data_IF_510715390596
#
_entry.id   IF_510715390596
#
_cell.length_a   1.000
_cell.length_b   1.000
_cell.length_c   1.000
_cell.angle_alpha   90.00
_cell.angle_beta   90.00
_cell.angle_gamma   90.00
#
_symmetry.space_group_name_H-M   'P 1'
#
loop_
_entity.id
_entity.type
_entity.pdbx_description
1 polymer ?
#
# COMPACT_ATOMS: atom_id res chain seq x y z
N UNK A 1 -14.33 -7.10 28.30
CA UNK A 1 -15.55 -7.34 27.32
C UNK A 1 -16.28 -6.22 27.43
N UNK A 2 -16.68 -5.26 27.09
CA UNK A 2 -17.87 -4.21 27.43
C UNK A 2 -19.21 -5.09 27.00
N UNK A 3 -20.03 -5.11 27.92
CA UNK A 3 -21.46 -5.42 28.16
C UNK A 3 -22.16 -5.05 26.97
N UNK A 4 -23.09 -5.77 25.90
CA UNK A 4 -23.83 -5.23 25.39
C UNK A 4 -24.80 -3.97 25.83
N UNK A 5 -24.95 -3.94 26.74
CA UNK A 5 -25.88 -2.93 27.91
C UNK A 5 -25.33 -1.48 28.06
N UNK A 6 -24.17 -1.74 28.07
CA UNK A 6 -23.24 -0.37 27.92
C UNK A 6 -23.14 0.35 26.29
N UNK A 7 -23.00 -0.30 25.66
CA UNK A 7 -23.18 0.01 24.49
C UNK A 7 -24.53 0.46 23.78
N UNK A 8 -25.78 0.02 24.36
CA UNK A 8 -26.89 0.89 24.51
C UNK A 8 -27.38 1.82 25.05
N UNK A 9 -26.46 2.30 26.26
CA UNK A 9 -26.64 3.42 27.23
C UNK A 9 -26.05 4.52 26.45
N UNK A 10 -24.97 4.55 25.69
CA UNK A 10 -23.73 5.45 25.33
C UNK A 10 -22.91 4.83 26.23
N UNK A 11 -22.31 4.67 27.38
CA UNK A 11 -21.51 4.56 28.19
C UNK A 11 -20.15 3.89 28.02
N UNK A 12 -19.93 2.87 26.41
CA UNK A 12 -19.20 2.54 26.03
C UNK A 12 -17.69 3.67 25.82
N UNK A 13 -18.63 5.30 26.12
CA UNK A 13 -17.41 6.34 25.09
C UNK A 13 -17.42 6.98 26.64
N UNK A 14 -18.09 6.95 27.78
CA UNK A 14 -17.36 7.70 29.13
C UNK A 14 -16.21 7.40 29.46
N UNK A 15 -15.46 8.52 30.63
CA UNK A 15 -14.12 8.46 31.04
C UNK A 15 -14.56 7.09 32.02
N UNK A 16 -15.60 7.01 32.86
CA UNK A 16 -15.55 6.08 33.89
C UNK A 16 -14.91 4.40 32.97
N UNK A 17 -15.19 4.51 31.81
CA UNK A 17 -15.06 3.31 31.48
C UNK A 17 -13.66 2.79 30.49
N UNK A 18 -12.89 4.06 30.70
CA UNK A 18 -11.27 3.58 30.18
C UNK A 18 -10.30 3.45 31.14
N UNK A 19 -10.50 4.24 32.21
CA UNK A 19 -9.81 3.45 33.31
C UNK A 19 -7.97 3.32 32.99
N UNK A 20 -7.72 2.40 33.71
CA UNK A 20 -6.05 2.31 32.93
C UNK A 20 -6.03 1.21 32.03
N UNK A 21 -7.33 0.76 30.95
CA UNK A 21 -7.41 0.02 30.14
C UNK A 21 -7.12 0.84 28.84
N UNK A 22 -6.60 1.10 27.97
CA UNK A 22 -6.34 1.25 26.79
C UNK A 22 -6.58 0.27 25.99
N UNK A 23 -7.38 0.46 24.88
CA UNK A 23 -8.03 0.03 23.85
C UNK A 23 -7.16 -1.04 23.29
N UNK A 24 -6.00 -0.50 23.18
CA UNK A 24 -4.87 -1.68 22.02
C UNK A 24 -3.21 0.03 22.55
N UNK A 25 -3.31 0.41 23.40
CA UNK A 25 -2.16 1.20 24.25
C UNK A 25 -0.80 0.18 24.51
N UNK A 26 0.09 0.98 23.95
CA UNK A 26 1.44 0.05 24.09
C UNK A 26 1.62 -1.19 23.51
N UNK A 27 0.96 -1.40 23.01
CA UNK A 27 1.11 -2.29 21.76
C UNK A 27 2.03 -2.07 20.50
N UNK A 28 3.62 -2.62 20.21
CA UNK A 28 4.09 -2.47 19.39
C UNK A 28 3.43 -2.84 17.56
N UNK A 29 3.90 -1.71 16.76
CA UNK A 29 3.56 -2.11 15.49
C UNK A 29 4.16 -3.31 15.19
N UNK A 30 3.70 -3.89 13.87
CA UNK A 30 3.80 -5.08 12.92
C UNK A 30 3.97 -4.97 12.14
N UNK A 31 5.36 -5.33 11.10
CA UNK A 31 5.47 -5.17 9.91
C UNK A 31 5.57 -6.33 9.54
N UNK A 32 5.41 -7.21 8.92
CA UNK A 32 5.39 -9.03 8.25
C UNK A 32 5.98 -8.79 6.80
N UNK A 33 7.37 -9.27 6.84
CA UNK A 33 7.92 -9.20 5.73
C UNK A 33 7.75 -11.16 5.19
N UNK A 34 6.67 -11.07 4.48
CA UNK A 34 6.91 -12.23 3.39
C UNK A 34 7.89 -13.19 3.03
N UNK A 35 8.08 -14.13 3.73
CA UNK A 35 9.49 -14.74 3.20
C UNK A 35 9.57 -16.30 2.24
N UNK A 36 8.03 -16.20 1.57
CA UNK A 36 7.89 -17.43 0.89
C UNK A 36 7.26 -18.43 1.49
N UNK A 37 7.15 -19.52 0.62
CA UNK A 37 7.17 -20.52 1.37
C UNK A 37 7.74 -21.53 1.53
N UNK A 38 7.63 -22.70 3.12
CA UNK A 38 8.28 -23.61 3.66
C UNK A 38 8.49 -24.79 2.69
N UNK A 39 9.09 -25.78 3.13
CA UNK A 39 8.86 -27.30 2.14
C UNK A 39 7.96 -27.88 2.28
N UNK A 40 6.51 -27.29 3.19
CA UNK A 40 5.29 -27.63 3.05
C UNK A 40 4.19 -26.93 2.75
N UNK A 41 4.70 -25.91 1.78
CA UNK A 41 3.98 -24.70 1.14
C UNK A 41 3.10 -23.82 1.88
N UNK A 42 3.33 -24.23 2.97
CA UNK A 42 3.09 -22.60 4.16
C UNK A 42 3.85 -21.24 3.91
N UNK A 43 2.87 -20.29 3.87
CA UNK A 43 3.10 -19.16 3.40
C UNK A 43 3.96 -18.82 5.07
N UNK A 44 5.23 -18.43 5.35
CA UNK A 44 5.97 -17.79 5.71
C UNK A 44 6.09 -16.47 6.14
N UNK A 45 6.08 -16.03 7.39
CA UNK A 45 6.17 -14.09 7.60
C UNK A 45 6.86 -13.99 9.15
N UNK A 46 7.68 -13.20 8.83
CA UNK A 46 8.69 -12.47 9.65
C UNK A 46 8.66 -11.05 10.11
N UNK A 47 8.22 -11.16 11.23
CA UNK A 47 7.98 -9.45 12.04
C UNK A 47 9.49 -8.75 11.56
N UNK A 48 9.50 -7.26 10.90
CA UNK A 48 10.58 -6.99 10.65
C UNK A 48 10.53 -5.27 10.93
N UNK A 49 9.35 -5.11 12.16
CA UNK A 49 9.17 -3.87 12.57
C UNK A 49 10.46 -3.00 13.84
N UNK A 50 10.84 -3.71 14.50
CA UNK A 50 11.78 -3.15 15.18
C UNK A 50 13.21 -2.73 14.45
N UNK A 51 13.70 -3.92 13.21
CA UNK A 51 14.87 -3.54 12.48
C UNK A 51 14.25 -2.95 11.46
N UNK A 52 13.34 -2.62 10.98
CA UNK A 52 12.87 -1.39 10.14
C UNK A 52 12.62 -0.29 10.59
N UNK A 53 12.46 0.21 11.51
CA UNK A 53 12.59 1.19 12.30
C UNK A 53 10.98 1.34 12.09
N UNK A 54 9.92 0.93 11.96
CA UNK A 54 8.13 0.43 12.15
C UNK A 54 7.57 0.47 13.31
N UNK A 55 8.57 0.02 14.72
CA UNK A 55 8.06 -0.56 15.79
C UNK A 55 7.90 0.45 16.69
N UNK A 56 6.50 1.50 16.20
CA UNK A 56 6.27 2.61 16.97
C UNK A 56 5.19 1.57 18.31
N UNK A 57 5.20 2.48 19.82
CA UNK A 57 4.34 1.87 20.88
C UNK A 57 3.52 2.73 20.66
N UNK A 58 3.53 3.86 20.18
CA UNK A 58 1.78 4.79 20.13
C UNK A 58 0.96 3.88 19.58
N UNK A 59 -0.74 4.52 20.00
CA UNK A 59 -1.58 3.78 19.36
C UNK A 59 -2.35 3.93 17.99
N UNK A 60 -1.53 3.74 17.07
CA UNK A 60 -1.61 3.91 15.72
C UNK A 60 -2.98 3.09 15.25
N UNK A 61 -3.80 4.34 14.76
CA UNK A 61 -5.30 3.77 13.98
C UNK A 61 -5.14 3.60 12.59
N UNK A 62 -4.43 4.40 11.79
CA UNK A 62 -4.78 4.52 10.33
C UNK A 62 -3.11 4.29 10.00
N UNK A 63 -2.97 3.80 8.40
CA UNK A 63 -2.00 3.57 8.12
C UNK A 63 -2.44 3.89 6.73
N UNK A 64 -1.36 4.38 5.69
CA UNK A 64 -1.57 4.77 4.41
C UNK A 64 -0.16 4.62 3.73
N UNK A 65 -0.04 4.01 2.76
CA UNK A 65 1.26 3.82 1.66
C UNK A 65 1.21 4.47 0.58
N UNK A 66 2.19 5.11 -0.14
CA UNK A 66 2.52 6.31 -1.00
C UNK A 66 4.00 6.00 -0.89
N UNK A 67 4.49 6.56 -2.53
CA UNK A 67 6.00 6.70 -2.52
C UNK A 67 5.61 8.20 -2.59
N UNK A 68 5.77 8.82 -1.65
CA UNK A 68 5.67 10.50 -1.11
C UNK A 68 7.36 10.98 -2.29
N UNK A 69 8.11 10.74 -2.35
CA UNK A 69 9.27 11.58 -2.34
C UNK A 69 9.32 11.04 -4.43
N UNK A 70 8.51 10.60 -4.52
CA UNK A 70 9.15 10.08 -5.93
C UNK A 70 9.96 9.33 -6.74
N UNK A 71 10.68 8.24 -5.37
CA UNK A 71 11.84 7.42 -5.29
C UNK A 71 11.74 6.10 -6.17
N UNK A 72 10.38 5.58 -5.79
CA UNK A 72 10.19 4.52 -6.68
C UNK A 72 9.50 3.24 -5.05
N UNK A 73 10.41 3.55 -3.96
CA UNK A 73 9.56 2.93 -3.25
C UNK A 73 8.23 2.87 -2.67
N UNK A 74 7.93 2.71 -1.72
CA UNK A 74 7.04 2.71 -0.96
C UNK A 74 6.97 3.06 0.59
N UNK A 75 6.83 4.39 0.84
CA UNK A 75 6.58 4.92 2.17
C UNK A 75 5.37 4.45 3.01
N UNK A 76 5.04 4.60 4.13
CA UNK A 76 4.31 4.38 5.16
C UNK A 76 4.09 5.71 5.96
N UNK A 77 2.82 5.80 6.04
CA UNK A 77 2.72 6.68 6.92
C UNK A 77 1.22 6.61 8.28
N UNK A 78 1.35 6.62 9.30
CA UNK A 78 0.59 6.28 10.54
C UNK A 78 0.04 7.11 10.92
N UNK A 79 -1.16 7.36 11.51
CA UNK A 79 -2.27 7.90 12.49
C UNK A 79 -2.15 7.52 13.90
N UNK A 80 -1.36 8.42 14.70
CA UNK A 80 -1.70 7.58 16.23
C UNK A 80 -2.73 8.47 16.81
N UNK A 81 -3.52 7.85 17.58
CA UNK A 81 -4.43 8.67 18.85
C UNK A 81 -3.80 9.22 19.82
N UNK A 82 -4.31 10.19 20.27
CA UNK A 82 -3.77 10.92 21.08
C UNK A 82 -3.55 10.10 22.81
N UNK A 83 -4.46 9.00 22.97
CA UNK A 83 -4.37 8.61 24.19
C UNK A 83 -5.26 8.68 25.00
N UNK A 84 -4.97 8.28 26.31
CA UNK A 84 -5.92 9.34 27.24
C UNK A 84 -6.25 10.22 27.99
N UNK A 85 -5.40 11.04 27.16
CA UNK A 85 -5.29 12.34 27.70
C UNK A 85 -6.21 12.98 27.15
N UNK A 86 -6.87 12.57 26.14
CA UNK A 86 -7.97 13.72 24.84
C UNK A 86 -7.33 15.04 24.33
N UNK A 87 -5.59 15.27 24.55
CA UNK A 87 -4.80 16.08 24.23
C UNK A 87 -4.55 15.76 22.69
N UNK A 88 -5.19 16.21 21.91
CA UNK A 88 -5.16 15.62 20.16
C UNK A 88 -3.26 16.62 19.78
N UNK A 89 -2.71 17.05 20.46
CA UNK A 89 -1.43 17.54 20.03
C UNK A 89 -0.62 16.44 20.67
N UNK A 90 -1.59 15.47 21.73
CA UNK A 90 -0.33 14.37 21.33
C UNK A 90 0.11 13.09 20.25
N UNK A 91 -1.57 13.39 19.48
CA UNK A 91 -1.56 13.05 18.13
C UNK A 91 -0.52 13.54 17.56
N UNK A 92 0.19 12.41 16.77
CA UNK A 92 1.27 12.97 15.83
C UNK A 92 1.13 11.67 14.25
N UNK A 93 1.16 12.06 13.24
CA UNK A 93 1.43 10.86 12.38
C UNK A 93 2.61 10.85 12.10
N UNK A 94 2.73 9.89 11.57
CA UNK A 94 4.18 8.99 11.50
C UNK A 94 4.68 9.02 10.43
N UNK A 95 5.71 9.56 9.41
CA UNK A 95 6.44 9.19 8.24
C UNK A 95 7.35 8.38 8.43
N UNK A 96 7.32 7.01 7.88
CA UNK A 96 7.91 5.94 7.87
C UNK A 96 8.67 5.81 6.47
N UNK A 97 9.53 6.75 6.32
CA UNK A 97 10.33 6.74 4.62
C UNK A 97 11.43 5.06 4.17
N UNK A 98 10.78 4.45 3.26
CA UNK A 98 11.94 3.37 2.84
C UNK A 98 13.19 3.57 1.76
N UNK A 99 14.10 3.54 3.02
CA UNK A 99 15.41 3.96 2.04
C UNK A 99 16.00 2.56 1.83
N UNK A 100 15.50 1.89 1.71
CA UNK A 100 15.88 0.03 0.81
C UNK A 100 15.53 -0.01 -0.44
N UNK A 101 14.09 0.22 -0.74
CA UNK A 101 13.74 -0.10 -1.50
C UNK A 101 14.10 0.75 -2.88
N UNK A 102 15.07 1.63 -3.01
CA UNK A 102 15.30 2.81 -4.10
C UNK A 102 16.44 1.98 -4.82
N UNK A 103 17.19 0.92 -4.17
CA UNK A 103 18.35 0.42 -4.56
C UNK A 103 17.64 -0.49 -5.22
N UNK A 104 16.83 -1.11 -5.52
CA UNK A 104 16.28 -2.30 -6.42
C UNK A 104 15.41 -1.13 -7.63
N UNK A 105 14.86 -2.59 -8.53
CA UNK A 105 13.93 -1.80 -9.43
C UNK A 105 12.55 -2.14 -9.41
N UNK A 106 11.68 -0.87 -9.57
CA UNK A 106 10.38 -1.02 -9.99
C UNK A 106 9.73 -0.74 -11.07
N UNK A 107 8.61 -0.79 -11.05
CA UNK A 107 7.54 -0.45 -12.08
C UNK A 107 6.22 0.35 -11.09
N UNK A 108 5.81 1.16 -11.87
CA UNK A 108 4.53 2.05 -10.98
C UNK A 108 3.26 2.01 -12.29
N UNK A 109 2.45 1.79 -11.81
CA UNK A 109 1.18 1.75 -13.14
C UNK A 109 0.25 2.75 -12.19
N UNK A 110 -0.20 3.83 -13.20
CA UNK A 110 -1.98 4.14 -13.23
C UNK A 110 -2.74 3.73 -14.21
N UNK A 111 -4.20 3.83 -13.97
CA UNK A 111 -5.03 3.08 -14.56
C UNK A 111 -6.00 4.48 -14.63
N UNK A 112 -6.72 4.48 -15.64
CA UNK A 112 -8.02 5.55 -16.03
C UNK A 112 -8.64 4.59 -16.75
N UNK A 113 -9.96 4.39 -16.04
CA UNK A 113 -11.23 4.19 -16.92
C UNK A 113 -11.93 4.73 -17.78
N UNK A 114 -12.52 4.17 -19.20
CA UNK A 114 -13.27 4.85 -19.51
C UNK A 114 -14.57 3.78 -19.93
N UNK A 115 -14.94 3.13 -19.74
CA UNK A 115 -16.18 2.19 -19.67
C UNK A 115 -16.36 1.71 -18.09
N UNK A 116 -15.04 1.91 -17.81
CA UNK A 116 -14.84 1.21 -16.08
C UNK A 116 -14.92 2.92 -15.31
N UNK A 117 -15.15 2.63 -13.90
CA UNK A 117 -14.95 3.82 -13.19
C UNK A 117 -14.28 4.57 -13.47
N UNK A 118 -13.79 5.81 -13.63
CA UNK A 118 -12.84 6.89 -14.15
C UNK A 118 -11.40 6.32 -13.08
N UNK A 119 -11.61 5.71 -12.14
CA UNK A 119 -10.50 5.84 -11.12
C UNK A 119 -9.76 4.35 -11.28
N UNK A 120 -10.28 3.21 -11.80
CA UNK A 120 -10.32 2.16 -12.58
C UNK A 120 -10.51 1.22 -11.09
N UNK A 121 -11.59 1.55 -9.92
CA UNK A 121 -11.50 0.31 -8.58
C UNK A 121 -11.90 -0.51 -9.07
N UNK A 122 -11.33 -1.39 -8.53
CA UNK A 122 -11.50 -2.65 -9.08
C UNK A 122 -10.95 -3.20 -9.84
N UNK A 123 -9.90 -2.92 -10.70
CA UNK A 123 -9.24 -3.16 -11.98
C UNK A 123 -7.87 -4.47 -11.42
N UNK A 124 -7.42 -4.95 -11.85
CA UNK A 124 -6.80 -6.50 -11.72
C UNK A 124 -5.20 -6.07 -12.20
N UNK A 125 -4.17 -5.99 -12.14
CA UNK A 125 -2.64 -5.70 -12.97
C UNK A 125 -1.57 -6.89 -12.80
N UNK A 126 -1.83 -7.43 -13.52
CA UNK A 126 -0.53 -8.58 -13.35
C UNK A 126 0.70 -8.00 -14.12
N UNK A 127 1.75 -8.55 -13.96
CA UNK A 127 3.28 -8.36 -14.37
C UNK A 127 3.96 -9.54 -14.63
N UNK A 128 4.39 -9.60 -15.48
CA UNK A 128 5.75 -10.76 -15.58
C UNK A 128 7.19 -10.23 -16.03
N UNK A 129 8.19 -10.67 -15.00
CA UNK A 129 9.27 -10.26 -15.42
C UNK A 129 10.17 -11.18 -14.66
N UNK A 130 10.99 -12.02 -16.01
CA UNK A 130 11.66 -12.70 -15.62
C UNK A 130 11.36 -14.27 -15.31
N UNK A 131 10.18 -14.23 -16.12
CA UNK A 131 9.68 -15.75 -15.28
C UNK A 131 8.63 -15.88 -14.35
N UNK A 132 8.42 -14.55 -13.30
CA UNK A 132 7.54 -14.72 -12.40
C UNK A 132 6.79 -13.63 -12.46
N UNK A 133 5.35 -14.10 -11.92
CA UNK A 133 4.52 -13.22 -11.77
C UNK A 133 3.78 -12.21 -10.61
N UNK A 134 3.50 -10.91 -10.76
CA UNK A 134 2.91 -10.57 -9.49
C UNK A 134 1.89 -9.81 -10.06
N UNK A 135 0.69 -9.89 -8.60
CA UNK A 135 -1.04 -9.26 -9.24
C UNK A 135 -0.92 -8.31 -8.34
N UNK A 136 -1.71 -7.43 -8.63
CA UNK A 136 -2.24 -6.29 -7.63
C UNK A 136 -3.74 -5.83 -8.13
N UNK A 137 -4.63 -5.65 -7.05
CA UNK A 137 -5.86 -5.05 -7.43
C UNK A 137 -6.05 -3.66 -6.62
N UNK A 138 -6.25 -2.79 -7.39
CA UNK A 138 -6.83 -1.54 -7.61
C UNK A 138 -8.17 -1.34 -6.49
N UNK A 139 -7.89 -0.92 -5.08
CA UNK A 139 -8.51 -0.95 -4.21
C UNK A 139 -9.05 1.22 -3.98
N UNK A 140 -10.49 0.92 -3.03
CA UNK A 140 -11.11 2.66 -2.83
C UNK A 140 -10.49 2.77 -1.49
N UNK A 141 -10.30 1.80 -0.78
CA UNK A 141 -9.97 2.23 0.73
C UNK A 141 -9.36 0.57 1.11
N UNK A 142 -8.38 1.07 2.13
CA UNK A 142 -8.18 -0.27 3.15
C UNK A 142 -7.57 -0.01 3.94
N UNK A 143 -7.72 -0.79 5.20
CA UNK A 143 -7.27 0.00 6.95
C UNK A 143 -8.74 0.30 7.02
N UNK A 144 -8.34 0.75 8.67
CA UNK A 144 -9.31 1.69 8.98
C UNK A 144 -8.88 3.13 8.67
N UNK A 145 -10.10 3.72 8.60
CA UNK A 145 -10.26 5.07 7.81
C UNK A 145 -9.34 5.79 7.41
N UNK A 146 -8.85 4.63 6.52
CA UNK A 146 -7.45 5.09 5.68
C UNK A 146 -7.58 4.79 4.23
N UNK A 147 -6.86 5.48 3.08
CA UNK A 147 -6.61 5.04 2.01
C UNK A 147 -5.20 4.91 1.35
N UNK A 148 -4.70 4.05 0.49
CA UNK A 148 -3.69 3.84 0.25
C UNK A 148 -3.34 4.46 -1.49
N UNK A 149 -2.10 5.03 -1.82
CA UNK A 149 -2.05 5.27 -3.01
C UNK A 149 -2.96 4.32 -4.43
N UNK A 150 -3.73 5.18 -5.21
CA UNK A 150 -4.00 4.29 -6.53
C UNK A 150 -2.80 4.12 -7.56
N UNK A 151 -1.93 4.75 -6.66
CA UNK A 151 -0.96 4.19 -7.90
C UNK A 151 -0.15 2.67 -7.77
N UNK A 152 -0.42 1.70 -8.63
CA UNK A 152 0.34 0.43 -8.59
C UNK A 152 1.78 0.32 -8.08
N UNK A 153 2.24 -0.24 -7.00
CA UNK A 153 3.63 -0.81 -7.54
C UNK A 153 3.95 -2.07 -7.27
N UNK A 154 5.18 -2.90 -8.36
CA UNK A 154 5.76 -4.00 -8.54
C UNK A 154 6.68 -3.35 -8.23
N UNK A 155 7.54 -4.44 -7.30
CA UNK A 155 9.14 -4.44 -7.05
C UNK A 155 9.51 -5.47 -8.03
N UNK A 156 10.84 -5.08 -8.73
CA UNK A 156 11.16 -5.69 -9.74
C UNK A 156 12.95 -6.61 -9.06
N UNK A 157 12.88 -6.51 -8.30
CA UNK A 157 14.31 -6.29 -7.89
C UNK A 157 15.59 -5.86 -8.77
N UNK A 158 16.53 -7.21 -9.40
CA UNK A 158 17.29 -7.04 -10.42
C UNK A 158 16.78 -6.90 -11.73
N UNK A 159 15.41 -7.22 -11.84
CA UNK A 159 15.16 -6.90 -13.45
C UNK A 159 14.95 -5.69 -13.68
N UNK A 160 15.29 -5.55 -14.72
CA UNK A 160 15.57 -4.32 -15.41
C UNK A 160 14.44 -3.93 -16.49
N UNK A 161 13.24 -5.15 -17.20
CA UNK A 161 12.60 -5.06 -17.70
C UNK A 161 11.17 -5.52 -17.50
N UNK A 162 9.88 -5.54 -17.82
CA UNK A 162 8.67 -6.26 -17.91
C UNK A 162 8.30 -6.97 -18.91
N UNK A 163 8.19 -8.20 -19.49
CA UNK A 163 7.98 -8.67 -20.08
C UNK A 163 6.61 -8.91 -20.69
N UNK A 164 5.18 -8.85 -19.90
CA UNK A 164 4.21 -8.10 -20.10
C UNK A 164 3.66 -8.16 -19.53
N UNK A 165 2.40 -6.67 -18.92
CA UNK A 165 2.03 -6.35 -18.36
C UNK A 165 0.03 -6.70 -18.57
N UNK A 166 -0.66 -7.51 -18.28
CA UNK A 166 -2.32 -7.44 -18.18
C UNK A 166 -2.80 -6.65 -16.94
N UNK A 167 -4.00 -5.82 -17.66
CA UNK A 167 -4.86 -4.95 -17.02
C UNK A 167 -6.63 -6.16 -17.31
N UNK A 168 -7.04 -6.33 -16.17
CA UNK A 168 -8.22 -7.12 -16.25
C UNK A 168 -8.84 -5.71 -15.43
N UNK A 169 -10.04 -4.87 -16.03
CA UNK A 169 -11.04 -3.83 -16.36
C UNK A 169 -11.98 -4.03 -15.21
N UNK A 170 -12.82 -3.52 -14.41
CA UNK A 170 -14.05 -3.71 -13.79
C UNK A 170 -14.98 -3.91 -15.37
N UNK A 171 -15.24 -3.70 -16.02
CA UNK A 171 -15.75 -3.51 -17.61
C UNK A 171 -15.90 -4.85 -18.08
N UNK A 172 -15.12 -5.56 -17.34
CA UNK A 172 -14.70 -7.12 -17.90
C UNK A 172 -13.64 -7.30 -19.57
N UNK A 173 -13.27 -6.15 -19.96
CA UNK A 173 -12.33 -6.15 -20.78
C UNK A 173 -10.73 -5.98 -19.94
N UNK A 174 -10.00 -7.06 -20.65
CA UNK A 174 -8.48 -7.46 -20.24
C UNK A 174 -8.06 -6.98 -21.65
N UNK A 175 -6.48 -6.35 -21.22
CA UNK A 175 -5.59 -5.54 -22.55
C UNK A 175 -4.30 -6.39 -21.75
N UNK A 176 -3.64 -6.40 -22.49
CA UNK A 176 -2.00 -6.96 -22.65
C UNK A 176 -1.27 -6.13 -22.98
N UNK A 177 -0.24 -5.62 -22.50
CA UNK A 177 0.78 -5.01 -23.06
C UNK A 177 2.11 -5.71 -22.81
N UNK A 178 2.89 -5.68 -23.88
CA UNK A 178 4.51 -5.97 -24.03
C UNK A 178 5.63 -5.12 -24.57
N UNK A 179 5.18 -3.97 -24.97
CA UNK A 179 5.83 -2.77 -25.23
C UNK A 179 4.91 -1.73 -25.07
N UNK A 180 5.55 -0.32 -25.18
CA UNK A 180 5.19 0.53 -25.03
C UNK A 180 5.52 1.30 -26.33
N UNK A 181 4.90 1.68 -27.00
CA UNK A 181 5.72 1.78 -29.04
C UNK A 181 5.63 1.13 -28.92
N UNK A 182 7.59 1.10 -29.99
CA UNK A 182 8.18 0.21 -30.19
C UNK A 182 9.25 -0.22 -29.00
N UNK A 183 9.27 0.39 -27.73
CA UNK A 183 9.96 -0.32 -26.81
C UNK A 183 9.78 -1.20 -25.84
N UNK A 184 10.67 -1.84 -25.34
CA UNK A 184 10.43 -2.97 -24.00
C UNK A 184 9.64 -1.79 -22.97
N UNK A 185 9.08 -2.36 -21.87
CA UNK A 185 8.24 -1.97 -20.89
C UNK A 185 10.08 -2.16 -19.92
N UNK A 186 10.45 -1.02 -19.40
CA UNK A 186 11.27 -1.12 -18.94
C UNK A 186 11.40 0.02 -17.20
N UNK A 187 11.87 -1.37 -15.92
CA UNK A 187 11.91 -0.74 -14.98
C UNK A 187 12.36 0.97 -14.76
N UNK A 188 11.89 0.75 -13.43
CA UNK A 188 11.68 2.33 -13.01
C UNK A 188 11.30 3.63 -13.32
N UNK A 189 9.85 3.45 -13.76
CA UNK A 189 9.44 4.16 -14.56
C UNK A 189 7.56 3.97 -13.84
N UNK A 190 7.27 5.34 -14.15
CA UNK A 190 5.58 5.30 -14.02
C UNK A 190 5.07 5.19 -15.51
N UNK A 191 4.23 4.06 -16.01
CA UNK A 191 3.19 4.01 -16.53
C UNK A 191 2.15 4.55 -16.60
N UNK A 192 0.94 5.26 -17.61
CA UNK A 192 -0.20 5.33 -17.17
C UNK A 192 -1.25 4.12 -18.03
N UNK A 193 -1.65 4.17 -18.13
CA UNK A 193 -2.92 2.86 -19.10
C UNK A 193 -4.11 3.61 -19.21
N UNK A 194 -4.98 3.90 -19.83
CA UNK A 194 -6.25 4.13 -20.45
C UNK A 194 -6.68 3.69 -20.89
N UNK A 195 -7.95 2.26 -20.00
CA UNK A 195 -8.76 1.71 -20.67
C UNK A 195 -9.06 2.09 -22.29
N UNK A 196 -9.23 0.62 -23.11
CA UNK A 196 -9.40 1.02 -24.31
C UNK A 196 -8.55 1.63 -25.16
N UNK A 197 -7.31 2.64 -24.61
CA UNK A 197 -6.72 3.95 -25.71
C UNK A 197 -5.39 3.48 -25.39
N UNK A 198 -4.76 2.46 -24.42
CA UNK A 198 -3.53 1.97 -24.84
C UNK A 198 -2.52 2.71 -23.24
N UNK A 199 -1.46 2.34 -23.81
CA UNK A 199 -0.44 2.48 -22.37
C UNK A 199 0.52 3.88 -23.23
N UNK A 200 1.21 4.55 -21.72
CA UNK A 200 2.16 5.49 -21.98
C UNK A 200 2.97 5.29 -21.01
N UNK A 201 4.42 5.17 -21.24
CA UNK A 201 5.53 5.66 -19.73
C UNK A 201 5.36 7.42 -19.57
N UNK A 202 5.11 7.50 -18.00
CA UNK A 202 5.15 9.18 -18.05
C UNK A 202 6.46 9.36 -17.11
N UNK A 203 6.78 10.89 -17.20
CA UNK A 203 8.15 10.90 -16.30
C UNK A 203 7.56 11.38 -14.78
N UNK A 204 8.03 10.78 -14.03
CA UNK A 204 7.50 11.50 -12.37
C UNK A 204 8.78 12.81 -12.70
N UNK A 205 8.08 13.52 -11.85
CA UNK A 205 8.60 14.71 -11.55
C UNK A 205 10.08 14.56 -10.64
N UNK A 206 10.95 15.35 -11.23
CA UNK A 206 12.57 15.05 -10.32
C UNK A 206 12.64 15.34 -8.68
N UNK A 207 13.13 14.53 -8.22
CA UNK A 207 13.11 14.49 -6.65
C UNK A 207 13.45 16.53 -6.24
N UNK A 208 13.13 17.01 -6.02
CA UNK A 208 13.01 18.24 -4.96
C UNK A 208 14.47 17.94 -4.21
N UNK A 209 15.64 18.61 -4.61
CA UNK A 209 16.49 18.01 -3.37
C UNK A 209 16.41 18.94 -2.27
#
# INVERSE_FOLDING_TARGET
MAHIKDYKTGKFYQDEFRGDISWNGYEHNVLLRNEGQDANGTLQFTDIAMTAGADDIKDTRGMAYADFDNDGALDIITNTNPGDSGDASKARPALLRNNIGVRRNWLAVELEGTQSNRDAVGAMVTIEAGGEKQLRLLSAGSGFASQNSARLYFGLNDKTQVDALTVRWPSGRVERFERIGDQTILARQLIHITEASGIKALRLPARQQ
#
